data_IF_576151779116
#
_entry.id   IF_576151779116
#
_cell.length_a   1.000
_cell.length_b   1.000
_cell.length_c   1.000
_cell.angle_alpha   90.00
_cell.angle_beta   90.00
_cell.angle_gamma   90.00
#
_symmetry.space_group_name_H-M   'P 1'
#
loop_
_entity.id
_entity.type
_entity.pdbx_description
1 polymer ?
#
# COMPACT_ATOMS: atom_id res chain seq x y z
N UNK A 1 -16.47 -16.21 24.98
CA UNK A 1 -17.24 -14.94 24.07
C UNK A 1 -17.03 -14.18 24.45
N UNK A 2 -17.64 -12.97 25.57
CA UNK A 2 -17.55 -11.68 25.85
C UNK A 2 -16.23 -10.74 25.10
N UNK A 3 -15.12 -11.60 25.98
CA UNK A 3 -13.98 -10.92 25.12
C UNK A 3 -13.71 -10.95 23.91
N UNK A 4 -13.92 -12.04 22.99
CA UNK A 4 -13.89 -12.09 21.80
C UNK A 4 -14.68 -11.02 20.76
N UNK A 5 -16.05 -10.54 21.38
CA UNK A 5 -16.72 -10.07 20.93
C UNK A 5 -15.88 -8.25 21.21
N UNK A 6 -15.73 -8.10 22.58
CA UNK A 6 -14.81 -7.11 22.51
C UNK A 6 -13.58 -6.60 22.03
N UNK A 7 -12.61 -7.42 21.93
CA UNK A 7 -12.07 -7.34 20.88
C UNK A 7 -11.60 -7.35 19.45
N UNK A 8 -12.85 -8.03 19.17
CA UNK A 8 -13.74 -8.03 17.63
C UNK A 8 -14.00 -6.43 16.83
N UNK A 9 -14.81 -5.85 18.31
CA UNK A 9 -15.41 -4.54 18.00
C UNK A 9 -14.47 -3.71 18.15
N UNK A 10 -13.48 -3.53 19.02
CA UNK A 10 -12.92 -2.45 19.32
C UNK A 10 -11.47 -2.53 18.35
N UNK A 11 -11.34 -3.66 17.54
CA UNK A 11 -10.15 -3.69 16.63
C UNK A 11 -10.75 -3.24 15.03
N UNK A 12 -12.04 -3.59 14.86
CA UNK A 12 -13.12 -3.41 13.97
C UNK A 12 -13.36 -1.93 13.68
N UNK A 13 -13.51 -1.34 14.82
CA UNK A 13 -13.81 0.16 15.23
C UNK A 13 -12.43 1.10 14.62
N UNK A 14 -11.23 0.75 14.68
CA UNK A 14 -10.23 1.31 14.81
C UNK A 14 -9.81 1.08 13.34
N UNK A 15 -10.03 -0.03 12.07
CA UNK A 15 -10.07 -0.18 10.98
C UNK A 15 -10.93 0.83 10.04
N UNK A 16 -12.04 0.66 10.60
CA UNK A 16 -12.88 1.56 10.05
C UNK A 16 -12.60 2.53 10.17
N UNK A 17 -12.23 3.39 10.94
CA UNK A 17 -12.02 4.91 11.44
C UNK A 17 -10.74 5.33 10.69
N UNK A 18 -9.54 4.32 10.13
CA UNK A 18 -8.65 4.24 9.71
C UNK A 18 -8.57 4.45 8.08
N UNK A 19 -9.69 3.75 7.61
CA UNK A 19 -10.29 3.64 6.28
C UNK A 19 -11.23 5.40 5.59
N UNK A 20 -12.23 5.42 6.93
CA UNK A 20 -12.82 6.55 6.48
C UNK A 20 -11.84 8.11 6.39
N UNK A 21 -11.12 7.97 7.39
CA UNK A 21 -10.01 9.04 7.81
C UNK A 21 -9.01 9.07 6.12
N UNK A 22 -8.71 7.83 5.81
CA UNK A 22 -8.14 8.18 4.30
C UNK A 22 -8.95 8.23 3.06
N UNK A 23 -10.25 7.88 3.15
CA UNK A 23 -11.32 8.35 1.97
C UNK A 23 -11.61 9.82 2.43
N UNK A 24 -11.89 10.37 3.17
CA UNK A 24 -11.89 11.34 4.00
C UNK A 24 -10.68 12.54 3.27
N UNK A 25 -9.85 11.99 3.44
CA UNK A 25 -8.66 12.86 2.79
C UNK A 25 -8.22 12.36 1.13
N UNK A 26 -8.49 11.52 0.70
CA UNK A 26 -8.26 11.49 -0.38
C UNK A 26 -9.73 12.52 -1.73
N UNK A 27 -10.10 12.99 -1.36
CA UNK A 27 -11.72 13.42 -1.34
C UNK A 27 -12.02 14.46 -0.58
N UNK A 28 -11.75 16.01 -0.48
CA UNK A 28 -12.75 16.90 -0.15
C UNK A 28 -14.29 16.89 -0.16
N UNK A 29 -14.90 15.73 -0.99
CA UNK A 29 -16.04 15.91 -0.97
C UNK A 29 -17.30 14.97 -0.11
N UNK A 30 -16.81 14.01 0.79
CA UNK A 30 -17.41 13.30 1.82
C UNK A 30 -16.49 13.81 3.09
N UNK A 31 -17.42 14.10 3.95
CA UNK A 31 -16.91 14.58 5.48
C UNK A 31 -16.96 13.16 6.45
N UNK A 32 -16.33 13.07 7.05
CA UNK A 32 -15.65 11.91 7.97
C UNK A 32 -16.99 11.12 8.20
N UNK A 33 -18.15 11.13 8.68
CA UNK A 33 -19.56 10.72 8.69
C UNK A 33 -19.44 10.03 7.92
N UNK A 34 -20.05 10.47 6.34
CA UNK A 34 -20.48 9.91 4.84
C UNK A 34 -19.42 8.80 4.84
N UNK A 35 -17.70 9.08 4.78
CA UNK A 35 -16.91 8.42 4.64
C UNK A 35 -16.94 6.89 5.44
N UNK A 36 -17.57 7.39 6.55
CA UNK A 36 -17.45 6.05 7.48
C UNK A 36 -18.71 5.42 7.25
N UNK A 37 -19.86 5.60 6.92
CA UNK A 37 -20.84 5.20 6.52
C UNK A 37 -20.56 3.93 5.43
N UNK A 38 -19.94 4.93 4.39
CA UNK A 38 -19.56 4.42 2.82
C UNK A 38 -18.36 3.21 3.06
N UNK A 39 -17.70 3.16 3.79
CA UNK A 39 -16.29 2.42 4.30
C UNK A 39 -17.49 1.36 4.95
N UNK A 40 -18.04 1.35 5.88
CA UNK A 40 -18.96 0.11 6.58
C UNK A 40 -19.52 -0.46 5.81
N UNK A 41 -20.26 -0.01 4.53
CA UNK A 41 -21.34 -0.36 4.05
C UNK A 41 -20.43 -1.43 2.86
N UNK A 42 -19.84 -0.99 2.73
CA UNK A 42 -18.57 -1.70 1.32
C UNK A 42 -17.55 -2.91 2.22
N UNK A 43 -17.64 -2.67 3.50
CA UNK A 43 -16.73 -3.65 4.19
C UNK A 43 -18.19 -4.68 4.94
N UNK A 44 -19.01 -4.61 4.81
CA UNK A 44 -20.89 -5.24 5.38
C UNK A 44 -20.12 -5.97 3.91
N UNK A 45 -20.42 -6.12 2.76
CA UNK A 45 -20.57 -6.50 1.24
C UNK A 45 -19.22 -7.33 1.04
N UNK A 46 -17.92 -7.34 1.46
CA UNK A 46 -16.81 -7.92 1.66
C UNK A 46 -16.78 -9.32 2.16
N UNK A 47 -17.67 -8.53 3.93
CA UNK A 47 -17.00 -9.87 5.01
C UNK A 47 -18.70 -11.04 3.80
N UNK A 48 -19.42 -10.93 2.90
CA UNK A 48 -20.01 -11.68 2.74
C UNK A 48 -19.36 -12.14 1.48
N UNK A 49 -17.88 -12.48 0.85
CA UNK A 49 -17.14 -13.17 0.08
C UNK A 49 -17.46 -14.58 0.26
N UNK A 50 -16.90 -14.64 1.74
CA UNK A 50 -16.39 -15.89 1.89
C UNK A 50 -17.36 -16.71 1.96
N UNK A 51 -18.67 -16.76 1.77
CA UNK A 51 -19.95 -17.21 2.13
C UNK A 51 -20.07 -18.20 0.43
N UNK A 52 -19.45 -17.44 -0.49
CA UNK A 52 -19.55 -17.99 -1.61
C UNK A 52 -18.51 -19.09 -2.23
N UNK A 53 -17.31 -19.39 -1.20
CA UNK A 53 -16.30 -20.32 -1.73
C UNK A 53 -16.19 -21.23 -0.86
N UNK A 54 -15.84 -22.59 -1.33
CA UNK A 54 -16.11 -23.93 -0.38
C UNK A 54 -15.56 -24.12 0.70
N UNK A 55 -13.78 -23.35 0.91
CA UNK A 55 -13.67 -23.36 2.25
C UNK A 55 -13.28 -21.62 2.45
N UNK A 56 -13.18 -21.49 4.25
CA UNK A 56 -13.00 -20.03 4.52
C UNK A 56 -11.15 -20.12 4.52
N UNK A 57 -10.55 -20.82 4.56
CA UNK A 57 -9.22 -20.96 4.37
C UNK A 57 -8.68 -20.53 3.47
N UNK A 58 -9.23 -20.87 2.20
CA UNK A 58 -8.79 -20.55 0.71
C UNK A 58 -8.84 -19.25 0.71
N UNK A 59 -9.67 -18.76 0.77
CA UNK A 59 -10.21 -17.07 0.60
C UNK A 59 -8.96 -16.55 1.58
N UNK A 60 -8.98 -16.58 3.17
CA UNK A 60 -7.94 -16.04 3.68
C UNK A 60 -7.03 -16.18 3.52
N UNK A 61 -6.31 -17.20 2.97
CA UNK A 61 -5.21 -17.19 2.61
C UNK A 61 -4.78 -16.74 0.81
N UNK A 62 -5.53 -16.54 -0.08
CA UNK A 62 -5.76 -15.43 -0.89
C UNK A 62 -5.66 -14.16 -1.05
N UNK A 63 -6.20 -13.83 0.00
CA UNK A 63 -6.24 -12.65 0.83
C UNK A 63 -5.08 -11.87 1.47
N UNK A 64 -4.58 -12.76 1.90
CA UNK A 64 -3.41 -12.80 2.79
C UNK A 64 -2.18 -12.43 1.48
N UNK A 65 -1.85 -13.41 0.92
CA UNK A 65 -1.37 -13.27 -0.22
C UNK A 65 -1.53 -12.17 -0.88
N UNK A 66 -2.47 -11.53 -2.01
CA UNK A 66 -2.85 -10.63 -2.09
C UNK A 66 -2.21 -9.15 -1.70
N UNK A 67 -2.61 -9.32 -0.09
CA UNK A 67 -2.08 -8.36 0.78
C UNK A 67 -0.33 -7.93 0.50
N UNK A 68 0.15 -9.30 0.85
CA UNK A 68 1.30 -9.01 0.81
C UNK A 68 2.23 -8.94 -0.60
N UNK A 69 1.70 -9.31 -1.29
CA UNK A 69 2.04 -8.94 -3.10
C UNK A 69 1.78 -7.62 -3.30
N UNK A 70 0.84 -6.62 -2.70
CA UNK A 70 0.58 -5.20 -2.74
C UNK A 70 1.74 -4.43 -1.68
N UNK A 71 0.95 -4.48 -0.81
CA UNK A 71 1.43 -3.29 0.51
C UNK A 71 2.86 -3.65 0.57
N UNK A 72 3.87 -5.18 0.38
CA UNK A 72 4.93 -5.15 0.99
C UNK A 72 5.83 -4.16 0.24
N UNK A 73 5.47 -4.41 -1.64
CA UNK A 73 6.82 -3.10 -2.37
C UNK A 73 6.10 -1.81 -1.56
N UNK A 74 4.84 -1.49 -1.80
CA UNK A 74 4.10 0.24 -1.19
C UNK A 74 5.86 0.30 0.26
N UNK A 75 5.48 -0.52 1.14
CA UNK A 75 6.35 -0.20 2.28
C UNK A 75 8.08 0.13 1.82
N UNK A 76 8.11 -0.80 0.92
CA UNK A 76 9.51 -0.72 0.87
C UNK A 76 10.05 0.39 -0.22
N UNK A 77 8.93 1.19 -0.70
CA UNK A 77 9.19 2.12 -1.49
C UNK A 77 9.23 3.55 -0.07
N UNK A 78 8.10 3.36 0.26
CA UNK A 78 8.21 4.68 1.64
C UNK A 78 9.30 4.67 2.23
N UNK A 79 9.59 3.24 2.94
CA UNK A 79 11.39 3.29 3.52
C UNK A 79 12.03 3.43 3.01
N UNK A 80 12.57 3.17 1.66
CA UNK A 80 13.83 3.45 1.15
C UNK A 80 14.04 5.19 0.54
N UNK A 81 12.46 5.78 -0.09
CA UNK A 81 11.90 7.07 -0.19
C UNK A 81 12.88 7.80 0.78
N UNK A 82 12.54 7.21 2.02
CA UNK A 82 12.21 8.59 3.74
C UNK A 82 13.59 8.08 3.67
N UNK A 83 14.51 7.22 3.93
CA UNK A 83 16.10 6.60 4.48
C UNK A 83 17.42 6.96 2.97
N UNK A 84 17.05 6.88 2.16
CA UNK A 84 17.79 6.68 1.33
C UNK A 84 17.90 8.00 0.13
N UNK A 85 16.60 8.19 -0.25
CA UNK A 85 16.03 9.17 -1.35
C UNK A 85 16.37 10.13 -1.30
N UNK A 86 15.78 10.32 0.38
CA UNK A 86 15.11 12.11 0.90
C UNK A 86 16.33 12.32 1.96
N UNK A 87 16.70 11.19 2.54
CA UNK A 87 17.39 11.51 3.75
C UNK A 87 16.81 11.85 5.09
N UNK A 88 15.78 11.77 5.11
CA UNK A 88 14.84 12.07 6.26
C UNK A 88 14.49 13.62 5.98
N UNK A 89 14.78 14.40 5.02
CA UNK A 89 14.58 15.38 4.98
C UNK A 89 13.02 15.90 3.58
N UNK A 90 12.25 16.02 4.68
CA UNK A 90 10.86 16.09 4.21
C UNK A 90 10.69 17.53 4.24
N UNK A 91 9.70 18.36 3.66
CA UNK A 91 9.47 19.04 4.03
C UNK A 91 7.52 19.36 3.77
N UNK A 92 7.83 19.37 5.56
CA UNK A 92 6.26 19.15 5.95
C UNK A 92 4.88 20.80 5.45
N UNK A 93 5.50 21.54 4.60
CA UNK A 93 4.76 22.80 4.21
C UNK A 93 4.73 22.47 2.82
N UNK A 94 5.19 21.55 2.40
CA UNK A 94 5.15 21.48 0.69
C UNK A 94 3.74 20.57 0.66
N UNK A 95 3.45 19.42 1.30
CA UNK A 95 2.61 18.35 1.22
C UNK A 95 1.02 18.64 0.57
N UNK A 96 0.67 19.81 1.07
CA UNK A 96 -0.43 20.25 0.71
C UNK A 96 -0.27 21.39 -0.61
N UNK A 97 0.64 21.30 -0.98
CA UNK A 97 0.72 22.43 -2.50
C UNK A 97 0.66 22.09 -3.44
N UNK A 98 -0.29 22.13 -4.37
CA UNK A 98 -0.29 21.94 -6.14
C UNK A 98 1.10 22.77 -6.55
N UNK A 99 2.22 21.96 -7.42
CA UNK A 99 3.04 22.39 -8.32
C UNK A 99 4.24 22.32 -7.36
N UNK A 100 4.18 21.81 -6.00
CA UNK A 100 5.31 22.09 -4.82
C UNK A 100 6.31 20.84 -5.05
N UNK A 101 7.23 21.00 -4.61
CA UNK A 101 8.02 19.96 -4.50
C UNK A 101 7.72 17.95 -4.41
N UNK A 102 6.59 17.99 -3.70
CA UNK A 102 6.32 16.68 -3.69
C UNK A 102 5.11 16.49 -4.97
N UNK A 103 4.46 17.53 -6.01
CA UNK A 103 3.47 17.73 -6.99
C UNK A 103 3.80 16.54 -8.33
N UNK A 104 5.34 16.03 -8.27
CA UNK A 104 6.25 15.29 -8.85
C UNK A 104 5.15 16.00 -10.67
N UNK A 105 4.82 14.78 -12.10
CA UNK A 105 4.54 14.96 -12.66
C UNK A 105 2.91 14.71 -12.71
N UNK A 106 2.00 15.89 -12.62
CA UNK A 106 0.44 16.32 -12.71
C UNK A 106 0.05 15.99 -11.49
N UNK A 107 1.09 15.29 -10.02
CA UNK A 107 0.32 15.01 -8.73
C UNK A 107 1.16 13.03 -8.69
N UNK A 108 1.87 12.83 -9.84
CA UNK A 108 1.85 11.66 -9.66
C UNK A 108 3.46 11.43 -10.19
N UNK A 109 4.37 10.68 -8.76
CA UNK A 109 5.80 9.95 -9.11
C UNK A 109 5.82 8.85 -9.81
N UNK A 110 5.82 8.83 -11.08
CA UNK A 110 5.94 7.65 -12.45
C UNK A 110 7.22 6.54 -11.70
N UNK A 111 8.24 7.54 -10.81
CA UNK A 111 9.45 6.51 -10.74
C UNK A 111 8.47 5.84 -9.75
N UNK A 112 7.80 5.76 -8.61
CA UNK A 112 7.31 5.30 -7.45
C UNK A 112 6.40 4.39 -8.40
N UNK A 113 5.51 4.59 -9.21
CA UNK A 113 4.54 3.86 -9.80
C UNK A 113 5.16 2.72 -10.05
N UNK A 114 6.25 2.69 -11.15
CA UNK A 114 6.64 1.53 -11.89
C UNK A 114 7.54 0.81 -11.00
N UNK A 115 8.02 1.59 -10.47
CA UNK A 115 9.28 0.52 -8.96
C UNK A 115 7.88 -0.26 -8.48
N UNK A 116 6.45 0.37 -8.22
CA UNK A 116 5.65 -0.91 -7.61
C UNK A 116 5.03 -1.95 -8.49
N UNK A 117 4.73 -1.29 -9.50
CA UNK A 117 4.04 -2.47 -10.62
C UNK A 117 5.07 -3.38 -10.52
N UNK A 118 6.21 -2.93 -11.14
CA UNK A 118 6.99 -3.70 -11.38
C UNK A 118 7.41 -5.56 -10.37
N UNK A 119 7.79 -4.35 -8.99
CA UNK A 119 7.76 -5.12 -8.32
C UNK A 119 7.14 -6.16 -7.83
N UNK A 120 5.59 -6.00 -7.93
CA UNK A 120 4.23 -6.62 -7.70
C UNK A 120 4.03 -7.70 -8.68
N UNK A 121 4.66 -7.49 -10.06
CA UNK A 121 4.57 -8.35 -11.09
C UNK A 121 5.94 -9.49 -10.74
N UNK A 122 7.17 -8.87 -10.49
CA UNK A 122 7.79 -9.46 -9.96
C UNK A 122 7.44 -10.95 -9.18
N UNK A 123 6.77 -10.53 -7.78
CA UNK A 123 5.94 -11.20 -7.17
C UNK A 123 5.64 -12.60 -7.66
N UNK A 124 4.90 -12.33 -8.73
CA UNK A 124 4.13 -13.87 -9.50
C UNK A 124 5.12 -14.24 -10.16
N UNK A 125 6.12 -13.94 -10.49
CA UNK A 125 7.30 -14.75 -11.27
C UNK A 125 8.02 -15.28 -9.60
N UNK A 126 8.18 -14.79 -8.85
CA UNK A 126 9.07 -15.31 -7.36
C UNK A 126 7.84 -16.30 -6.79
N UNK A 127 7.13 -16.20 -6.77
CA UNK A 127 5.95 -16.76 -6.26
C UNK A 127 5.70 -18.47 -7.36
N UNK A 128 6.35 -18.55 -8.72
CA UNK A 128 6.30 -20.29 -9.13
C UNK A 128 7.64 -20.51 -9.07
N UNK A 129 8.56 -20.04 -8.15
CA UNK A 129 9.67 -20.68 -7.55
C UNK A 129 9.64 -21.17 -6.56
N UNK A 130 9.58 -22.57 -6.37
CA UNK A 130 9.29 -23.61 -5.09
C UNK A 130 10.17 -22.91 -3.69
N UNK A 131 11.31 -23.06 -4.30
CA UNK A 131 12.68 -23.16 -3.52
C UNK A 131 13.25 -21.42 -2.87
N UNK A 132 12.09 -20.57 -3.69
CA UNK A 132 11.97 -19.21 -2.97
C UNK A 132 10.81 -19.07 -2.24
N UNK A 133 9.73 -19.13 -2.84
CA UNK A 133 8.35 -19.37 -1.93
C UNK A 133 8.32 -20.38 -0.62
N UNK A 134 8.99 -21.41 -0.44
CA UNK A 134 8.87 -21.58 0.60
C UNK A 134 9.95 -21.91 1.99
N UNK A 135 10.83 -21.34 1.42
CA UNK A 135 11.82 -20.81 2.60
C UNK A 135 11.77 -19.65 3.12
N UNK A 136 11.82 -18.08 1.77
CA UNK A 136 12.05 -16.95 1.81
C UNK A 136 10.81 -16.13 2.06
N UNK A 137 9.77 -16.77 1.24
CA UNK A 137 8.61 -15.96 0.98
C UNK A 137 8.85 -15.05 -0.28
N UNK A 138 7.77 -14.87 -0.65
CA UNK A 138 7.36 -14.12 -1.94
C UNK A 138 7.79 -12.53 -1.57
N UNK A 139 7.16 -12.20 -0.88
CA UNK A 139 7.21 -10.85 -0.44
C UNK A 139 8.14 -10.16 -0.06
N UNK A 140 8.91 -10.55 0.78
CA UNK A 140 10.19 -10.05 1.59
C UNK A 140 11.16 -9.88 0.03
N UNK A 141 11.29 -10.98 -1.25
CA UNK A 141 11.75 -10.60 -2.51
C UNK A 141 11.27 -9.71 -3.23
N UNK A 142 10.10 -9.88 -3.48
CA UNK A 142 9.33 -8.53 -3.70
C UNK A 142 9.58 -7.19 -3.14
N UNK A 143 9.63 -7.00 -2.02
CA UNK A 143 10.00 -5.71 -1.46
C UNK A 143 11.42 -5.15 -1.27
N UNK A 144 12.33 -6.43 -1.89
CA UNK A 144 13.83 -5.78 -1.99
C UNK A 144 14.12 -5.17 -3.32
N UNK A 145 13.33 -5.91 -4.38
CA UNK A 145 12.71 -5.38 -5.46
C UNK A 145 12.44 -4.24 -6.23
N UNK A 146 11.09 -3.64 -5.07
CA UNK A 146 10.41 -2.35 -5.30
C UNK A 146 12.05 -1.52 -5.22
N UNK A 147 12.41 -2.01 -3.65
CA UNK A 147 13.40 -0.57 -3.02
C UNK A 147 14.30 -0.78 -4.04
N UNK A 148 15.51 -1.55 -4.80
CA UNK A 148 16.10 -1.89 -5.59
C UNK A 148 16.02 -0.63 -6.56
N UNK A 149 15.02 -0.98 -7.46
CA UNK A 149 14.43 -0.46 -8.66
C UNK A 149 14.00 1.39 -8.03
N UNK A 150 13.09 1.65 -7.30
CA UNK A 150 13.13 2.84 -7.11
C UNK A 150 14.49 3.33 -6.43
N UNK A 151 15.49 3.13 -5.74
CA UNK A 151 16.79 3.88 -5.82
C UNK A 151 16.92 4.14 -6.81
N UNK A 152 17.09 3.66 -7.91
CA UNK A 152 17.70 3.73 -9.33
C UNK A 152 16.71 4.56 -10.31
N UNK A 153 15.96 4.36 -10.38
CA UNK A 153 14.88 5.44 -11.13
C UNK A 153 14.75 6.82 -10.23
N UNK A 154 14.45 7.11 -9.16
CA UNK A 154 14.46 7.96 -8.07
C UNK A 154 15.77 8.93 -7.98
N UNK A 155 17.36 8.19 -8.34
CA UNK A 155 18.24 8.68 -9.00
C UNK A 155 18.63 9.52 -10.39
N UNK A 156 18.07 8.78 -11.52
CA UNK A 156 17.39 9.42 -12.97
C UNK A 156 16.88 10.26 -12.53
N UNK A 157 15.47 10.40 -12.05
CA UNK A 157 14.98 11.33 -12.08
C UNK A 157 15.07 12.88 -11.17
N UNK A 158 15.51 12.17 -9.78
CA UNK A 158 16.71 13.74 -9.40
C UNK A 158 17.49 14.24 -10.55
N UNK A 159 18.62 13.81 -11.30
CA UNK A 159 19.24 14.15 -12.18
C UNK A 159 18.23 14.84 -13.16
N UNK A 160 17.55 14.80 -13.18
CA UNK A 160 16.67 15.57 -14.70
C UNK A 160 16.07 16.43 -14.35
N UNK A 161 16.15 16.55 -12.49
CA UNK A 161 15.53 18.05 -11.99
C UNK A 161 15.98 19.30 -11.72
N UNK A 162 17.43 19.04 -11.68
CA UNK A 162 18.82 19.54 -11.32
C UNK A 162 19.40 20.26 -12.50
N UNK A 163 19.30 19.97 -13.69
CA UNK A 163 19.24 19.97 -15.22
C UNK A 163 18.33 20.83 -16.05
N UNK A 164 17.27 21.45 -15.74
CA UNK A 164 16.41 21.91 -16.06
C UNK A 164 15.50 23.24 -14.54
#
# INVERSE_FOLDING_TARGET
MLVIIITSTTANAVNLMSAGSALTNMTKKFSLRASLIIVTIVSVFVTFIPLFYSTFLDVFTAFLDGIGMVLGPEIAIFLVDFYFVQHQNYLSDQFTRKNGAYWYSNGINWSAIISWALAVCGYWIIKQIPVLADTVGATPLAMLLAAVIYICLSKFAKKERLTN
#
